data_IF_674141033721
#
_entry.id   IF_674141033721
#
_cell.length_a   1.000
_cell.length_b   1.000
_cell.length_c   1.000
_cell.angle_alpha   90.00
_cell.angle_beta   90.00
_cell.angle_gamma   90.00
#
_symmetry.space_group_name_H-M   'P 1'
#
loop_
_entity.id
_entity.type
_entity.pdbx_description
1 polymer ?
#
# COMPACT_ATOMS: atom_id res chain seq x y z
N UNK A 1 -1.28 -10.85 -3.49
CA UNK A 1 -2.93 -11.27 -3.10
C UNK A 1 -3.44 -10.27 -5.26
N UNK A 2 -4.43 -11.15 -5.53
CA UNK A 2 -5.11 -11.65 -7.23
C UNK A 2 -5.91 -10.67 -6.94
N UNK A 3 -5.95 -9.45 -8.19
CA UNK A 3 -6.39 -8.58 -8.44
C UNK A 3 -8.01 -8.85 -8.67
N UNK A 4 -8.44 -10.44 -8.54
CA UNK A 4 -9.52 -10.33 -9.09
C UNK A 4 -10.64 -10.48 -7.83
N UNK A 5 -9.99 -10.43 -6.48
CA UNK A 5 -10.14 -10.34 -4.96
C UNK A 5 -11.20 -8.70 -4.67
N UNK A 6 -10.09 -7.69 -5.57
CA UNK A 6 -10.74 -6.37 -5.64
C UNK A 6 -11.83 -6.59 -6.63
N UNK A 7 -12.28 -6.98 -7.33
CA UNK A 7 -13.06 -6.68 -7.98
C UNK A 7 -14.59 -7.57 -6.84
N UNK A 8 -14.30 -8.79 -6.48
CA UNK A 8 -15.61 -8.87 -5.81
C UNK A 8 -15.67 -8.11 -4.34
N UNK A 9 -14.64 -7.78 -3.67
CA UNK A 9 -14.96 -6.37 -2.92
C UNK A 9 -15.82 -4.79 -2.70
N UNK A 10 -15.95 -5.23 -4.08
CA UNK A 10 -16.70 -3.76 -4.71
C UNK A 10 -15.61 -2.49 -4.18
N UNK A 11 -14.64 -2.63 -4.43
CA UNK A 11 -13.84 -1.81 -3.65
C UNK A 11 -13.74 -0.08 -4.17
N UNK A 12 -14.23 0.04 -5.45
CA UNK A 12 -15.13 1.50 -5.70
C UNK A 12 -15.99 1.69 -4.95
N UNK A 13 -16.91 0.80 -4.33
CA UNK A 13 -18.01 1.43 -3.27
C UNK A 13 -18.12 1.85 -1.79
N UNK A 14 -16.53 1.11 -1.41
CA UNK A 14 -16.10 1.34 0.05
C UNK A 14 -15.30 2.77 -0.14
N UNK A 15 -14.36 2.68 -1.64
CA UNK A 15 -13.67 3.82 -1.28
C UNK A 15 -14.54 5.15 -1.98
N UNK A 16 -16.51 5.25 -2.51
CA UNK A 16 -16.93 6.30 -2.55
C UNK A 16 -17.48 6.59 -1.11
N UNK A 17 -17.92 5.70 -0.05
CA UNK A 17 -18.03 5.71 1.49
C UNK A 17 -16.80 6.43 1.78
N UNK A 18 -15.83 6.36 1.86
CA UNK A 18 -14.63 6.47 2.05
C UNK A 18 -14.52 7.72 1.83
N UNK A 19 -14.53 7.83 0.62
CA UNK A 19 -14.37 9.82 0.10
C UNK A 19 -15.63 10.93 0.80
N UNK A 20 -16.66 10.43 0.92
CA UNK A 20 -17.98 10.66 1.38
C UNK A 20 -17.89 11.16 3.02
N UNK A 21 -17.34 10.10 3.52
CA UNK A 21 -16.63 10.85 5.43
C UNK A 21 -15.66 11.41 5.68
N UNK A 22 -14.61 11.41 4.66
CA UNK A 22 -13.59 12.12 4.62
C UNK A 22 -14.10 13.57 4.12
N UNK A 23 -14.95 13.75 3.29
CA UNK A 23 -15.48 15.63 2.89
C UNK A 23 -16.12 15.77 3.93
N UNK A 24 -16.75 14.90 4.84
CA UNK A 24 -17.54 15.79 6.03
C UNK A 24 -16.45 15.70 7.17
N UNK A 25 -15.23 15.22 7.26
CA UNK A 25 -14.39 15.15 8.57
C UNK A 25 -13.61 16.52 7.99
N UNK A 26 -13.38 17.07 7.16
CA UNK A 26 -12.10 17.89 6.57
C UNK A 26 -10.56 16.96 6.31
N UNK A 27 -10.61 15.24 6.13
CA UNK A 27 -9.95 14.60 6.27
C UNK A 27 -9.67 14.54 4.41
N UNK A 28 -8.50 14.84 4.56
CA UNK A 28 -7.33 14.33 3.23
C UNK A 28 -7.51 13.36 2.70
N UNK A 29 -8.23 12.80 1.80
CA UNK A 29 -7.71 10.97 1.40
C UNK A 29 -6.87 11.11 0.28
N UNK A 30 -6.23 10.43 0.37
CA UNK A 30 -4.91 10.02 -1.20
C UNK A 30 -5.32 8.28 -1.14
N UNK A 31 -5.39 8.32 -2.40
CA UNK A 31 -5.43 7.09 -2.83
C UNK A 31 -4.09 7.18 -4.03
N UNK A 32 -3.74 5.95 -2.92
CA UNK A 32 -1.97 5.80 -4.13
C UNK A 32 -2.17 4.25 -4.66
N UNK A 33 -1.35 4.21 -5.52
CA UNK A 33 -1.50 2.67 -6.31
C UNK A 33 -0.50 2.00 -5.08
N UNK A 34 -0.86 0.75 -5.06
CA UNK A 34 -0.26 -0.55 -4.77
C UNK A 34 1.43 -0.66 -5.59
N UNK A 35 1.66 0.25 -6.47
CA UNK A 35 3.20 -0.24 -6.90
C UNK A 35 4.18 0.17 -5.79
N UNK A 36 4.01 1.12 -5.14
CA UNK A 36 4.98 1.74 -3.96
C UNK A 36 4.86 1.12 -2.73
N UNK A 37 3.94 0.09 -2.41
CA UNK A 37 3.75 -0.28 -0.82
C UNK A 37 4.48 -1.45 -0.99
N UNK A 38 4.94 -2.45 -1.66
CA UNK A 38 6.03 -3.35 -1.75
C UNK A 38 7.67 -2.93 -1.80
N UNK A 39 8.23 -1.69 -2.56
CA UNK A 39 9.00 -1.55 -2.79
C UNK A 39 9.67 0.02 -2.12
N UNK A 40 8.49 0.11 -0.78
CA UNK A 40 8.99 1.45 -0.49
C UNK A 40 9.38 1.17 1.03
N UNK A 41 10.20 1.50 1.78
CA UNK A 41 10.89 0.99 2.82
C UNK A 41 9.67 1.89 3.79
N UNK A 42 9.31 1.50 4.46
CA UNK A 42 8.49 1.98 6.02
C UNK A 42 9.21 2.83 6.73
N UNK A 43 10.52 2.82 6.70
CA UNK A 43 10.96 2.90 8.03
C UNK A 43 12.18 4.67 7.83
N UNK A 44 11.91 4.64 5.83
CA UNK A 44 13.24 5.58 5.34
C UNK A 44 12.35 6.21 4.34
N UNK A 45 11.68 5.52 3.87
CA UNK A 45 11.11 6.31 2.34
C UNK A 45 12.11 5.58 1.75
N UNK A 46 12.97 4.61 1.75
CA UNK A 46 13.79 4.34 0.05
C UNK A 46 13.08 3.18 -0.65
N UNK A 47 12.91 3.48 -1.85
CA UNK A 47 12.60 2.84 -2.96
C UNK A 47 13.34 1.49 -3.19
N UNK A 48 13.23 -0.04 -2.83
CA UNK A 48 13.66 -0.66 -3.08
C UNK A 48 13.35 -1.86 -4.14
N UNK A 49 13.78 -2.36 -4.98
CA UNK A 49 13.06 -3.42 -5.95
C UNK A 49 13.47 -4.88 -5.30
N UNK A 50 12.82 -5.03 -4.90
CA UNK A 50 12.18 -6.16 -3.64
C UNK A 50 11.74 -7.46 -4.70
N UNK A 51 11.45 -7.12 -6.43
CA UNK A 51 11.17 -8.04 -7.03
C UNK A 51 9.67 -9.11 -6.97
N UNK A 52 10.29 -10.15 -6.67
CA UNK A 52 9.54 -11.94 -5.58
C UNK A 52 10.14 -12.09 -4.53
N UNK A 53 11.11 -11.85 -3.80
CA UNK A 53 11.98 -12.06 -2.90
C UNK A 53 11.21 -11.94 -1.69
N UNK A 54 10.51 -13.10 -1.35
CA UNK A 54 9.33 -13.17 0.32
C UNK A 54 10.44 -12.34 1.36
N UNK A 55 11.50 -11.97 1.32
CA UNK A 55 12.11 -11.33 2.64
C UNK A 55 12.55 -10.13 1.72
N UNK A 56 11.96 -8.73 2.56
CA UNK A 56 12.50 -7.48 2.43
C UNK A 56 13.89 -6.73 3.06
N UNK A 57 14.90 -6.62 2.64
CA UNK A 57 15.90 -5.82 3.45
C UNK A 57 16.11 -4.60 2.43
N UNK A 58 15.85 -3.38 3.50
CA UNK A 58 16.50 -2.24 2.91
C UNK A 58 17.69 -1.88 2.58
N UNK A 59 18.60 -1.77 1.64
CA UNK A 59 19.82 -1.06 1.31
C UNK A 59 20.48 -0.15 2.37
N UNK A 60 19.37 1.07 2.47
CA UNK A 60 19.56 1.82 3.22
C UNK A 60 19.50 2.52 4.93
N UNK A 61 19.11 1.61 5.66
CA UNK A 61 18.39 1.25 6.94
C UNK A 61 18.61 -0.24 7.90
N UNK A 62 18.59 -1.09 7.34
CA UNK A 62 18.73 -2.25 7.48
C UNK A 62 17.53 -2.43 7.78
N UNK A 63 16.77 -2.52 7.31
CA UNK A 63 15.25 -2.53 8.09
C UNK A 63 15.11 -4.50 7.04
N UNK A 64 15.11 -5.28 8.08
CA UNK A 64 14.51 -6.80 7.55
C UNK A 64 13.16 -6.44 7.83
N UNK A 65 12.37 -7.45 6.69
CA UNK A 65 10.76 -7.66 7.05
C UNK A 65 10.75 -8.86 6.89
N UNK A 66 10.03 -10.10 7.58
CA UNK A 66 9.50 -11.36 6.87
C UNK A 66 8.06 -10.88 5.65
N UNK A 67 8.50 -11.12 4.98
CA UNK A 67 6.61 -11.19 4.53
C UNK A 67 6.03 -12.47 3.93
N UNK A 68 5.60 -12.70 5.30
CA UNK A 68 4.75 -13.92 5.40
C UNK A 68 3.24 -13.69 4.82
#
# INVERSE_FOLDING_TARGET
MTKRLLYMFSFHSFLQKLRFRCSNTNTSLYVVGEEYTSKTCTRCGEMNDVGGSEEYRCGRCGLFKDVK
#
